data_IF_830379020185
#
_entry.id   IF_830379020185
#
_cell.length_a   1.000
_cell.length_b   1.000
_cell.length_c   1.000
_cell.angle_alpha   90.00
_cell.angle_beta   90.00
_cell.angle_gamma   90.00
#
_symmetry.space_group_name_H-M   'P 1'
#
loop_
_entity.id
_entity.type
_entity.pdbx_description
1 polymer ?
#
# COMPACT_ATOMS: atom_id res chain seq x y z
N UNK A 1 -6.79 2.28 13.26
CA UNK A 1 -6.97 2.72 11.76
C UNK A 1 -5.12 2.43 11.70
N UNK A 2 -4.27 2.46 12.29
CA UNK A 2 -3.20 1.45 11.98
C UNK A 2 -3.16 0.24 12.01
N UNK A 3 -4.13 -0.66 12.75
CA UNK A 3 -4.30 -1.61 13.08
C UNK A 3 -4.94 -2.64 11.13
N UNK A 4 -5.79 -1.58 11.27
CA UNK A 4 -6.65 -1.91 9.88
C UNK A 4 -5.55 -1.59 8.76
N UNK A 5 -4.67 -0.72 8.66
CA UNK A 5 -4.03 -0.76 7.77
C UNK A 5 -2.54 -1.55 7.77
N UNK A 6 -2.11 -2.34 9.00
CA UNK A 6 -1.46 -2.98 9.75
C UNK A 6 -1.96 -4.53 9.19
N UNK A 7 -3.18 -4.80 9.19
CA UNK A 7 -3.79 -6.32 8.91
C UNK A 7 -3.78 -6.32 6.79
N UNK A 8 -4.23 -5.30 6.33
CA UNK A 8 -4.54 -4.92 4.83
C UNK A 8 -2.50 -5.19 3.80
N UNK A 9 -1.64 -4.13 4.69
CA UNK A 9 -0.72 -4.06 4.04
C UNK A 9 0.04 -5.54 3.99
N UNK A 10 -0.09 -6.41 5.15
CA UNK A 10 0.33 -7.58 5.86
C UNK A 10 0.13 -9.04 4.47
N UNK A 11 -1.45 -8.95 4.88
CA UNK A 11 -2.21 -9.77 3.66
C UNK A 11 -1.99 -8.96 2.01
N UNK A 12 -1.61 -8.15 2.14
CA UNK A 12 -0.97 -7.74 0.73
C UNK A 12 0.57 -8.20 0.19
N UNK A 13 0.75 -8.16 1.39
CA UNK A 13 2.66 -8.52 1.11
C UNK A 13 2.73 -10.34 1.20
N UNK A 14 1.47 -11.15 1.98
CA UNK A 14 1.40 -11.83 1.72
C UNK A 14 1.20 -12.84 0.68
N UNK A 15 0.03 -12.27 -0.25
CA UNK A 15 -0.18 -12.47 -1.63
C UNK A 15 0.55 -11.88 -2.39
N UNK A 16 1.45 -11.44 -2.13
CA UNK A 16 2.61 -10.60 -3.46
C UNK A 16 3.77 -11.84 -3.11
N UNK A 17 3.83 -12.30 -1.69
CA UNK A 17 4.95 -13.26 -1.69
C UNK A 17 5.14 -14.51 -3.01
N UNK A 18 3.96 -15.05 -3.89
CA UNK A 18 4.01 -15.85 -5.06
C UNK A 18 3.83 -15.37 -6.33
N UNK A 19 4.09 -14.00 -6.44
CA UNK A 19 4.08 -13.51 -7.41
C UNK A 19 5.51 -12.56 -7.57
N UNK A 20 5.40 -11.87 -6.65
CA UNK A 20 6.91 -11.10 -6.25
C UNK A 20 7.21 -11.02 -5.00
N UNK A 21 8.29 -12.01 -4.83
CA UNK A 21 8.77 -12.18 -3.41
C UNK A 21 9.42 -10.98 -2.15
N UNK A 22 10.23 -10.14 -3.11
CA UNK A 22 11.13 -8.98 -3.10
C UNK A 22 9.93 -7.92 -2.37
N UNK A 23 8.84 -7.29 -3.38
CA UNK A 23 8.37 -6.87 -2.86
C UNK A 23 6.86 -7.27 -2.13
N UNK A 24 6.73 -8.40 -1.75
CA UNK A 24 5.82 -9.13 -0.95
C UNK A 24 7.12 -8.94 0.66
N UNK A 25 7.83 -9.22 0.62
CA UNK A 25 8.89 -9.02 1.68
C UNK A 25 8.27 -7.34 1.96
N UNK A 26 8.71 -6.90 1.04
CA UNK A 26 8.99 -5.17 1.60
C UNK A 26 7.63 -4.55 1.89
N UNK A 27 6.19 -5.27 1.37
CA UNK A 27 5.02 -4.67 1.79
C UNK A 27 5.05 -5.38 3.19
N UNK A 28 5.37 -6.69 3.77
CA UNK A 28 5.56 -7.25 5.37
C UNK A 28 6.65 -5.97 6.24
N UNK A 29 7.81 -6.00 5.69
CA UNK A 29 8.52 -4.56 6.19
C UNK A 29 7.48 -3.82 6.93
N UNK A 30 7.13 -3.15 5.68
CA UNK A 30 5.73 -1.53 5.65
C UNK A 30 5.09 -2.05 6.51
N UNK A 31 4.33 -2.96 6.57
CA UNK A 31 3.46 -2.94 7.34
C UNK A 31 3.74 -2.90 8.89
N UNK A 32 4.62 -3.65 9.44
CA UNK A 32 5.58 -2.84 10.98
C UNK A 32 5.69 -1.89 11.04
N UNK A 33 5.72 -1.30 10.53
CA UNK A 33 5.11 0.52 10.54
C UNK A 33 4.11 1.13 11.39
N UNK A 34 2.90 0.34 10.77
CA UNK A 34 1.20 0.45 11.27
C UNK A 34 1.66 -0.60 12.44
N UNK A 35 1.70 -1.40 12.54
CA UNK A 35 2.27 -1.91 14.38
C UNK A 35 2.46 -1.49 14.98
N UNK A 36 3.72 -0.62 14.90
CA UNK A 36 4.43 -0.20 15.98
C UNK A 36 3.60 1.19 16.40
N UNK A 37 3.14 1.77 15.40
CA UNK A 37 2.35 3.18 15.42
C UNK A 37 0.91 2.89 16.19
N UNK A 38 0.54 1.35 16.40
CA UNK A 38 -0.38 0.76 17.28
C UNK A 38 0.07 0.89 18.93
N UNK A 39 1.08 0.46 18.82
CA UNK A 39 1.52 0.65 20.46
C UNK A 39 2.09 2.06 21.18
N UNK A 40 2.29 2.97 20.15
CA UNK A 40 2.81 4.46 20.10
C UNK A 40 1.42 4.95 21.34
N UNK A 41 1.93 5.62 22.22
CA UNK A 41 1.14 6.11 23.41
C UNK A 41 1.05 7.83 23.06
N UNK A 42 2.10 8.32 22.44
CA UNK A 42 1.87 9.66 22.00
C UNK A 42 1.25 9.38 20.76
N UNK A 43 -0.39 10.64 20.87
CA UNK A 43 -0.93 10.73 19.72
C UNK A 43 -0.05 11.24 18.33
N UNK A 44 0.50 12.22 18.67
CA UNK A 44 1.64 12.76 17.72
C UNK A 44 2.02 11.36 16.70
N UNK A 45 3.10 10.43 17.24
CA UNK A 45 3.89 9.64 16.92
C UNK A 45 2.75 8.40 16.16
N UNK A 46 1.64 8.01 16.97
CA UNK A 46 1.11 7.05 16.22
C UNK A 46 0.02 7.99 15.09
N UNK A 47 0.05 8.81 15.23
CA UNK A 47 -0.31 9.69 13.55
C UNK A 47 0.52 9.71 12.75
N UNK A 48 1.86 10.12 13.48
CA UNK A 48 2.98 9.82 12.21
C UNK A 48 3.38 8.90 11.63
N UNK A 49 3.37 7.68 11.86
CA UNK A 49 3.30 6.56 11.86
C UNK A 49 2.20 6.11 10.91
N UNK A 50 1.11 6.36 11.12
CA UNK A 50 -0.03 6.28 9.91
C UNK A 50 -0.09 7.24 9.14
N UNK A 51 0.65 8.34 9.10
CA UNK A 51 0.57 9.25 7.80
C UNK A 51 1.87 8.36 7.02
N UNK A 52 2.97 8.28 7.50
CA UNK A 52 4.14 7.86 6.96
C UNK A 52 3.68 6.67 5.83
N UNK A 53 3.40 5.64 6.63
CA UNK A 53 2.90 4.22 6.43
C UNK A 53 1.84 3.85 5.23
N UNK A 54 0.57 5.16 5.14
CA UNK A 54 0.32 5.65 4.16
C UNK A 54 0.71 6.13 2.71
N UNK A 55 1.44 6.86 3.28
CA UNK A 55 2.33 7.39 1.97
C UNK A 55 2.99 6.67 0.97
N UNK A 56 4.18 5.49 1.71
CA UNK A 56 4.67 4.55 0.94
C UNK A 56 3.56 3.67 0.02
N UNK A 57 2.27 2.56 1.14
CA UNK A 57 1.36 2.34 0.71
C UNK A 57 0.54 2.99 -0.50
N UNK A 58 0.71 4.51 -0.62
CA UNK A 58 0.19 5.25 -1.75
C UNK A 58 1.19 5.24 -2.81
N UNK A 59 1.61 5.54 -2.38
CA UNK A 59 2.84 5.27 -3.46
C UNK A 59 3.31 4.14 -4.38
N UNK A 60 3.27 3.39 -3.62
CA UNK A 60 4.11 1.73 -4.36
C UNK A 60 2.10 1.23 -4.99
N UNK A 61 1.13 1.62 -4.09
CA UNK A 61 -0.69 1.25 -4.97
C UNK A 61 -0.29 1.90 -6.56
N UNK A 62 -0.28 3.37 -6.69
CA UNK A 62 0.27 4.14 -7.54
C UNK A 62 1.13 3.33 -8.45
N UNK A 63 2.11 3.29 -8.42
CA UNK A 63 3.00 2.78 -9.06
C UNK A 63 2.61 1.17 -9.92
N UNK A 64 2.14 0.23 -8.85
CA UNK A 64 1.34 -0.81 -9.48
C UNK A 64 0.28 -0.50 -10.29
N UNK A 65 -0.47 0.65 -10.45
CA UNK A 65 -1.97 1.26 -11.00
C UNK A 65 -0.82 1.33 -12.38
N UNK A 66 0.34 2.49 -12.51
CA UNK A 66 0.54 2.55 -13.56
C UNK A 66 1.47 1.22 -14.24
N UNK A 67 1.97 0.61 -13.80
CA UNK A 67 2.65 -0.25 -14.54
C UNK A 67 1.36 -1.44 -14.99
N UNK A 68 0.36 -1.31 -14.31
CA UNK A 68 -0.89 -1.91 -14.85
C UNK A 68 -1.21 -0.98 -16.04
N UNK A 69 -1.44 -0.26 -16.11
CA UNK A 69 -1.99 1.01 -17.33
C UNK A 69 -1.15 1.02 -18.24
N UNK A 70 0.55 0.71 -18.10
CA UNK A 70 1.47 0.43 -19.24
C UNK A 70 1.32 -0.95 -19.91
N UNK A 71 1.01 -2.09 -18.98
CA UNK A 71 0.62 -3.28 -19.58
C UNK A 71 -0.18 -3.50 -20.62
N UNK A 72 -1.36 -2.21 -20.84
CA UNK A 72 -1.78 -2.01 -22.17
C UNK A 72 -1.23 -1.84 -23.39
N UNK A 73 0.04 -1.47 -23.29
CA UNK A 73 1.14 -1.72 -24.06
C UNK A 73 1.60 -2.54 -24.61
N UNK A 74 1.85 -3.23 -24.08
CA UNK A 74 2.84 -4.75 -23.99
C UNK A 74 2.26 -5.21 -25.19
N UNK A 75 0.80 -5.59 -25.49
CA UNK A 75 0.36 -6.49 -26.79
C UNK A 75 1.04 -5.31 -28.01
N UNK A 76 1.09 -4.25 -28.25
CA UNK A 76 1.71 -3.30 -28.95
C UNK A 76 3.28 -4.18 -29.52
N UNK A 77 4.05 -4.59 -28.70
CA UNK A 77 5.86 -5.03 -28.27
C UNK A 77 5.55 -6.47 -28.84
N UNK A 78 4.05 -7.33 -28.72
CA UNK A 78 4.32 -8.59 -29.23
C UNK A 78 4.13 -9.44 -27.94
N UNK A 79 3.76 -8.54 -26.42
CA UNK A 79 4.36 -9.37 -25.16
C UNK A 79 2.83 -9.25 -24.48
N UNK A 80 2.99 -10.37 -23.89
CA UNK A 80 1.45 -10.97 -22.97
C UNK A 80 0.95 -9.41 -22.48
N UNK A 81 -0.40 -9.47 -22.20
CA UNK A 81 -0.88 -8.57 -21.21
C UNK A 81 -0.78 -8.60 -19.98
N UNK A 82 -0.39 -7.76 -19.13
CA UNK A 82 -0.24 -7.93 -17.90
C UNK A 82 -1.17 -7.99 -16.77
N UNK A 83 -1.73 -8.94 -15.91
CA UNK A 83 -2.56 -8.73 -15.35
C UNK A 83 -3.00 -8.73 -13.96
N UNK A 84 -4.06 -8.57 -13.02
CA UNK A 84 -3.81 -8.03 -11.87
C UNK A 84 -4.28 -9.66 -11.07
N UNK A 85 -3.02 -9.03 -9.81
CA UNK A 85 -2.71 -10.47 -9.20
C UNK A 85 -4.48 -9.72 -7.67
N UNK A 86 -4.46 -11.28 -7.09
CA UNK A 86 -5.00 -10.58 -6.09
C UNK A 86 -4.45 -9.76 -5.00
N UNK A 87 -3.42 -9.99 -5.14
CA UNK A 87 -2.57 -8.65 -3.93
C UNK A 87 -2.41 -7.73 -5.03
N UNK A 88 -2.62 -7.12 -5.81
CA UNK A 88 -2.82 -5.63 -6.28
C UNK A 88 -3.97 -5.11 -6.02
N UNK A 89 -5.25 -6.24 -5.90
CA UNK A 89 -6.70 -5.80 -5.49
C UNK A 89 -6.48 -5.07 -3.34
N UNK A 90 -5.71 -6.24 -2.89
CA UNK A 90 -5.61 -5.55 -1.72
C UNK A 90 -5.10 -4.32 -1.58
N UNK A 91 -3.96 -4.68 -2.05
CA UNK A 91 -2.99 -3.54 -2.28
C UNK A 91 -3.47 -2.26 -2.30
N UNK A 92 -4.26 -1.94 -3.75
CA UNK A 92 -5.53 -0.58 -4.16
C UNK A 92 -6.38 -0.52 -3.09
N UNK A 93 -7.09 -1.22 -2.30
CA UNK A 93 -8.28 -1.13 -1.57
C UNK A 93 -7.28 0.02 -0.12
N UNK A 94 -6.22 -1.17 -0.12
CA UNK A 94 -5.03 -0.47 0.85
C UNK A 94 -4.77 0.88 1.28
N UNK A 95 -4.35 1.16 -0.71
CA UNK A 95 -3.74 2.26 -1.30
C UNK A 95 -5.17 3.62 -1.04
N UNK A 96 -6.86 3.36 -1.37
CA UNK A 96 -7.66 3.86 -1.04
C UNK A 96 -7.86 4.67 0.11
N UNK A 97 -7.55 3.27 1.05
CA UNK A 97 -7.99 3.76 2.61
C UNK A 97 -6.72 5.12 3.10
N UNK A 98 -5.35 4.21 2.58
CA UNK A 98 -4.17 5.18 2.95
C UNK A 98 -4.42 7.06 2.20
N UNK A 99 -5.13 6.84 0.84
CA UNK A 99 -5.56 8.05 0.20
C UNK A 99 -6.34 9.12 1.35
N UNK A 100 -7.76 8.09 1.57
CA UNK A 100 -8.54 8.76 2.93
C UNK A 100 -8.11 9.34 3.66
N UNK A 101 -7.15 9.01 4.68
CA UNK A 101 -5.70 9.02 6.25
C UNK A 101 -5.26 10.13 5.69
N UNK A 102 -4.60 10.51 4.29
CA UNK A 102 -3.67 11.85 4.10
C UNK A 102 -4.58 12.80 3.74
N UNK A 103 -5.47 12.88 2.61
CA UNK A 103 -6.45 13.66 2.57
C UNK A 103 -7.25 13.94 3.74
N UNK A 104 -7.57 13.27 4.42
CA UNK A 104 -8.15 13.87 5.99
C UNK A 104 -7.43 14.76 6.89
N UNK A 105 -6.70 14.66 7.07
CA UNK A 105 -4.78 15.11 7.78
C UNK A 105 -5.11 16.68 7.17
N UNK A 106 -4.82 16.86 5.58
CA UNK A 106 -5.10 18.51 5.19
C UNK A 106 -5.97 19.01 5.46
N UNK A 107 -7.03 18.17 5.70
CA UNK A 107 -8.33 19.40 5.82
C UNK A 107 -8.40 19.99 7.37
N UNK A 108 -7.69 18.94 8.21
CA UNK A 108 -7.54 19.70 9.61
C UNK A 108 -6.56 20.54 9.83
N UNK A 109 -5.96 20.37 9.05
CA UNK A 109 -4.48 21.37 9.35
C UNK A 109 -4.49 22.79 9.00
N UNK A 110 -5.55 23.23 8.33
CA UNK A 110 -6.03 24.74 7.87
C UNK A 110 -7.25 25.11 9.22
#
# INVERSE_FOLDING_TARGET
MNIVMFILTLISGILYLRSDLLFGIFLGVISMVFLYGTFEISREKYRAHLFVGSLIVLFFAGISFLEYLTGFLKPLLGEEKSTLTFGNYVLFLTGAIALFTVLKRKVKTK
#
